data_IF_915603456079
#
_entry.id   IF_915603456079
#
_cell.length_a   1.000
_cell.length_b   1.000
_cell.length_c   1.000
_cell.angle_alpha   90.00
_cell.angle_beta   90.00
_cell.angle_gamma   90.00
#
_symmetry.space_group_name_H-M   'P 1'
#
loop_
_entity.id
_entity.type
_entity.pdbx_description
1 polymer ?
#
# COMPACT_ATOMS: atom_id res chain seq x y z
N UNK A 1 -15.30 6.62 22.13
CA UNK A 1 -14.91 6.65 20.58
C UNK A 1 -14.77 4.54 20.41
N UNK A 2 -14.31 3.98 19.60
CA UNK A 2 -14.55 2.51 19.23
C UNK A 2 -13.20 2.61 18.56
N UNK A 3 -11.99 1.81 19.05
CA UNK A 3 -11.05 1.88 18.77
C UNK A 3 -10.76 1.26 16.89
N UNK A 4 -10.30 1.17 16.08
CA UNK A 4 -10.35 0.75 14.63
C UNK A 4 -9.52 -0.48 15.22
N UNK A 5 -10.59 -1.33 14.54
CA UNK A 5 -9.86 -2.80 14.85
C UNK A 5 -8.47 -3.51 14.35
N UNK A 6 -7.23 -3.51 14.86
CA UNK A 6 -6.17 -4.02 13.56
C UNK A 6 -6.59 -5.47 12.98
N UNK A 7 -6.09 -5.57 11.85
CA UNK A 7 -6.20 -6.56 10.96
C UNK A 7 -5.61 -7.78 11.50
N UNK A 8 -5.54 -8.68 11.28
CA UNK A 8 -4.43 -9.85 11.08
C UNK A 8 -4.04 -10.34 9.58
N UNK A 9 -2.94 -10.68 9.60
CA UNK A 9 -2.49 -11.61 8.36
C UNK A 9 -3.60 -12.36 7.79
N UNK A 10 -4.65 -13.61 8.54
CA UNK A 10 -5.52 -13.89 7.96
C UNK A 10 -6.86 -13.57 7.53
N UNK A 11 -7.05 -12.60 7.90
CA UNK A 11 -7.92 -11.25 7.36
C UNK A 11 -7.44 -10.94 6.05
N UNK A 12 -6.29 -9.94 5.81
CA UNK A 12 -5.75 -9.29 4.60
C UNK A 12 -5.79 -10.11 3.58
N UNK A 13 -5.58 -11.52 3.69
CA UNK A 13 -5.21 -12.63 3.07
C UNK A 13 -6.88 -12.92 2.19
N UNK A 14 -7.65 -13.19 3.36
CA UNK A 14 -9.22 -13.29 2.88
C UNK A 14 -9.82 -12.05 2.38
N UNK A 15 -9.08 -10.54 2.40
CA UNK A 15 -9.83 -9.62 1.79
C UNK A 15 -9.36 -8.99 0.87
N UNK A 16 -8.01 -9.89 0.07
CA UNK A 16 -7.52 -10.01 -1.14
C UNK A 16 -8.37 -10.73 -2.26
N UNK A 17 -8.70 -12.26 -1.48
CA UNK A 17 -9.13 -13.29 -2.15
C UNK A 17 -10.72 -12.65 -2.60
N UNK A 18 -11.05 -12.13 -1.63
CA UNK A 18 -12.58 -11.51 -2.13
C UNK A 18 -12.81 -10.26 -2.73
N UNK A 19 -11.43 -9.43 -2.66
CA UNK A 19 -11.99 -8.00 -3.64
C UNK A 19 -11.05 -8.67 -4.81
N UNK A 20 -10.82 -9.40 -5.42
CA UNK A 20 -10.04 -10.11 -6.29
C UNK A 20 -11.04 -10.91 -6.97
N UNK A 21 -12.01 -11.72 -6.73
CA UNK A 21 -13.66 -12.52 -6.86
C UNK A 21 -14.35 -11.76 -7.27
N UNK A 22 -14.20 -10.19 -6.70
CA UNK A 22 -15.60 -9.14 -6.67
C UNK A 22 -15.13 -8.35 -8.37
N UNK A 23 -13.97 -8.40 -8.46
CA UNK A 23 -13.17 -7.33 -9.53
C UNK A 23 -12.38 -6.49 -8.96
N UNK A 24 -12.03 -5.98 -7.70
CA UNK A 24 -11.36 -4.70 -6.85
C UNK A 24 -9.99 -5.66 -7.03
N UNK A 25 -9.47 -5.01 -8.36
CA UNK A 25 -8.31 -5.61 -8.63
C UNK A 25 -7.16 -4.93 -8.16
N UNK A 26 -7.34 -3.69 -7.95
CA UNK A 26 -6.19 -2.76 -7.41
C UNK A 26 -6.42 -2.46 -5.89
N UNK A 27 -7.90 -2.53 -5.81
CA UNK A 27 -7.98 -2.59 -4.15
C UNK A 27 -6.86 -4.06 -3.62
N UNK A 28 -7.20 -5.47 -4.30
CA UNK A 28 -6.54 -6.14 -4.08
C UNK A 28 -5.06 -6.21 -4.25
N UNK A 29 -4.11 -5.41 -4.63
CA UNK A 29 -2.71 -5.42 -4.81
C UNK A 29 -2.24 -4.18 -3.66
N UNK A 30 -3.24 -3.33 -3.55
CA UNK A 30 -2.73 -2.36 -2.53
C UNK A 30 -2.99 -2.90 -1.09
N UNK A 31 -4.09 -3.57 -0.89
CA UNK A 31 -4.02 -3.94 0.40
C UNK A 31 -3.06 -4.81 0.96
N UNK A 32 -1.62 -6.10 0.32
CA UNK A 32 -0.79 -6.10 0.71
C UNK A 32 0.38 -5.24 0.63
N UNK A 33 0.54 -3.98 -0.49
CA UNK A 33 1.34 -3.00 -0.57
C UNK A 33 1.35 -1.92 1.13
N UNK A 34 0.17 -1.71 1.17
CA UNK A 34 -0.03 -0.78 2.53
C UNK A 34 -0.01 -1.43 3.87
N UNK A 35 -0.09 -2.80 3.97
CA UNK A 35 0.24 -3.64 4.97
C UNK A 35 1.87 -3.99 5.17
N UNK A 36 2.45 -4.45 4.10
CA UNK A 36 4.10 -4.49 4.46
C UNK A 36 4.57 -2.90 4.48
N UNK A 37 4.20 -1.82 3.22
CA UNK A 37 5.10 -0.81 3.58
C UNK A 37 4.48 0.06 4.93
N UNK A 38 3.47 -0.20 5.29
CA UNK A 38 2.79 0.03 6.45
C UNK A 38 2.34 2.56 6.36
N UNK A 39 2.02 2.06 4.69
CA UNK A 39 1.63 3.53 4.42
C UNK A 39 -0.28 3.80 4.28
N UNK A 40 -0.29 4.65 4.53
CA UNK A 40 -1.44 5.31 3.94
C UNK A 40 -1.61 4.90 2.54
N UNK A 41 -3.47 4.48 2.12
CA UNK A 41 -3.65 5.03 0.59
C UNK A 41 -4.05 5.74 -0.40
N UNK A 42 -3.68 7.19 0.36
CA UNK A 42 -2.96 8.50 -0.13
C UNK A 42 -1.90 8.16 -0.55
N UNK A 43 -0.49 7.72 -0.03
CA UNK A 43 0.61 7.49 -0.51
C UNK A 43 0.93 6.43 -1.98
N UNK A 44 -0.21 5.32 -1.86
CA UNK A 44 0.04 4.01 -2.78
C UNK A 44 -0.81 4.78 -3.98
N UNK A 45 -1.72 5.64 -4.17
CA UNK A 45 -2.58 5.29 -4.72
C UNK A 45 -2.19 6.63 -5.36
N UNK A 46 -1.95 7.72 -4.49
CA UNK A 46 -2.41 9.10 -4.91
C UNK A 46 -0.79 9.68 -5.29
N UNK A 47 0.24 9.30 -5.07
CA UNK A 47 1.77 9.36 -4.93
C UNK A 47 2.85 8.36 -5.64
N UNK A 48 2.39 6.99 -5.94
CA UNK A 48 3.45 6.01 -5.74
C UNK A 48 3.36 5.97 -7.23
N UNK A 49 4.46 6.09 -8.02
CA UNK A 49 4.78 5.60 -9.57
C UNK A 49 5.51 4.52 -9.60
N UNK A 50 5.45 4.08 -10.86
CA UNK A 50 6.65 3.38 -10.90
C UNK A 50 7.87 3.83 -11.08
N UNK A 51 8.34 4.41 -11.38
CA UNK A 51 9.78 4.97 -11.20
C UNK A 51 10.12 5.30 -10.11
N UNK A 52 9.35 4.88 -8.65
CA UNK A 52 9.71 4.91 -7.32
C UNK A 52 9.94 3.46 -6.50
N UNK A 53 9.32 2.21 -7.23
CA UNK A 53 9.69 0.94 -7.36
C UNK A 53 10.81 0.79 -7.33
N UNK A 54 12.00 -0.03 -6.28
CA UNK A 54 13.20 -0.02 -6.83
C UNK A 54 14.04 0.61 -7.77
N UNK A 55 14.47 1.88 -7.79
CA UNK A 55 15.00 3.12 -8.41
C UNK A 55 16.78 2.31 -8.54
N UNK A 56 17.46 2.62 -9.60
CA UNK A 56 18.25 2.36 -9.95
C UNK A 56 19.20 2.79 -8.87
N UNK A 57 18.93 3.58 -8.22
CA UNK A 57 20.24 4.27 -6.73
C UNK A 57 20.12 3.44 -5.82
N UNK A 58 18.64 2.85 -5.69
CA UNK A 58 18.27 2.13 -4.54
C UNK A 58 17.29 1.24 -4.66
N UNK A 59 18.33 0.20 -5.70
CA UNK A 59 17.30 -1.06 -6.07
C UNK A 59 16.59 -2.13 -4.99
N UNK A 60 16.85 -2.05 -3.93
CA UNK A 60 16.70 -2.04 -2.81
C UNK A 60 15.55 -1.85 -1.81
N UNK A 61 15.55 -0.29 -2.51
CA UNK A 61 14.34 0.27 -1.58
C UNK A 61 12.66 0.96 -2.38
N UNK A 62 11.81 1.22 -1.66
CA UNK A 62 10.79 1.49 -2.90
C UNK A 62 10.78 2.98 -2.22
N UNK A 63 10.94 4.09 -2.88
CA UNK A 63 10.13 5.77 -2.80
C UNK A 63 8.92 5.80 -2.35
N UNK A 64 8.79 6.25 -1.06
CA UNK A 64 7.42 6.78 -1.13
C UNK A 64 7.48 8.27 -0.54
N UNK A 65 6.53 9.40 -1.35
CA UNK A 65 6.71 10.27 -1.28
C UNK A 65 5.90 11.11 -0.64
N UNK A 66 5.80 11.86 0.74
CA UNK A 66 4.77 12.33 0.89
C UNK A 66 4.12 13.98 0.22
N UNK A 67 2.76 13.51 0.44
CA UNK A 67 2.27 14.37 -0.86
C UNK A 67 1.68 15.81 -0.52
N UNK A 68 2.17 16.02 1.37
CA UNK A 68 2.15 17.88 1.18
C UNK A 68 3.50 18.35 1.39
N UNK A 69 4.81 18.04 0.95
CA UNK A 69 5.86 18.50 1.78
C UNK A 69 6.88 17.68 0.87
N UNK A 70 6.42 16.74 -0.20
CA UNK A 70 7.61 16.23 -0.52
C UNK A 70 8.99 15.47 -0.11
N UNK A 71 8.78 15.39 0.72
CA UNK A 71 9.60 14.55 1.69
C UNK A 71 9.64 13.19 1.18
N UNK A 72 10.90 12.37 1.76
CA UNK A 72 10.86 11.20 1.69
C UNK A 72 10.68 10.27 2.94
N UNK A 73 10.25 9.14 3.10
CA UNK A 73 9.89 7.97 4.21
C UNK A 73 10.51 6.99 4.93
#
# INVERSE_FOLDING_TARGET
MRDTPTATWEELVAFRAAAKRLGYRSVATASPVTWEWRQREEHVFGAFEIAHYRPKERPNSVRIVHLKNGEEA
#
